data_IF_104925576192
#
_entry.id   IF_104925576192
#
_cell.length_a   1.000
_cell.length_b   1.000
_cell.length_c   1.000
_cell.angle_alpha   90.00
_cell.angle_beta   90.00
_cell.angle_gamma   90.00
#
_symmetry.space_group_name_H-M   'P 1'
#
loop_
_entity.id
_entity.type
_entity.pdbx_description
1 polymer ?
#
# COMPACT_ATOMS: atom_id res chain seq x y z
N UNK A 1 21.21 41.53 -8.30
CA UNK A 1 21.66 40.40 -7.21
C UNK A 1 20.39 41.03 -6.41
N UNK A 2 19.57 40.12 -6.15
CA UNK A 2 18.60 40.02 -4.82
C UNK A 2 18.28 37.87 -4.77
N UNK A 3 18.31 37.68 -3.98
CA UNK A 3 18.21 35.96 -3.60
C UNK A 3 17.54 35.90 -2.61
N UNK A 4 16.40 35.06 -2.88
CA UNK A 4 14.77 34.92 -2.52
C UNK A 4 15.23 33.71 -1.64
N UNK A 5 15.13 34.04 0.01
CA UNK A 5 15.03 32.70 0.47
C UNK A 5 13.82 32.39 0.62
N UNK A 6 14.23 30.83 0.24
CA UNK A 6 12.98 30.10 0.67
C UNK A 6 12.71 29.98 2.02
N UNK A 7 11.13 29.85 2.29
CA UNK A 7 10.86 29.47 4.01
C UNK A 7 10.48 27.62 3.69
N UNK A 8 11.54 27.29 4.22
CA UNK A 8 10.83 25.48 4.28
C UNK A 8 10.52 25.37 5.67
N UNK A 9 9.45 24.81 5.20
CA UNK A 9 8.32 24.71 6.93
C UNK A 9 8.19 23.31 7.07
N UNK A 10 9.61 22.97 8.57
CA UNK A 10 9.64 21.93 8.69
C UNK A 10 8.12 21.42 9.75
N UNK A 11 7.59 20.56 9.17
CA UNK A 11 6.66 20.15 9.87
C UNK A 11 7.33 18.75 11.17
N UNK A 12 6.71 19.23 12.29
CA UNK A 12 7.15 18.54 13.28
C UNK A 12 6.17 18.14 13.77
N UNK A 13 6.02 16.60 14.23
CA UNK A 13 4.93 15.72 14.88
C UNK A 13 4.53 14.60 14.29
N UNK A 14 5.78 13.68 14.35
CA UNK A 14 5.72 12.22 14.32
C UNK A 14 6.08 11.33 15.02
N UNK A 15 5.86 10.80 16.03
CA UNK A 15 6.69 10.36 17.15
C UNK A 15 8.14 9.13 16.75
N UNK A 16 8.88 9.10 16.80
CA UNK A 16 9.99 8.44 16.38
C UNK A 16 9.80 7.24 16.76
N UNK A 17 8.73 6.54 16.76
CA UNK A 17 8.66 4.69 16.90
C UNK A 17 10.15 4.11 16.82
N UNK A 18 10.94 3.87 17.58
CA UNK A 18 12.05 3.06 17.53
C UNK A 18 12.57 1.42 17.37
N UNK A 19 12.77 1.35 16.40
CA UNK A 19 12.76 -0.81 16.43
C UNK A 19 13.52 -0.56 14.88
N UNK A 20 14.11 -1.79 14.73
CA UNK A 20 15.42 -1.92 13.63
C UNK A 20 14.15 -2.06 12.59
N UNK A 21 14.59 -1.33 11.18
CA UNK A 21 13.87 -1.23 9.91
C UNK A 21 14.34 -2.59 9.03
N UNK A 22 13.58 -3.49 9.05
CA UNK A 22 13.68 -4.89 8.53
C UNK A 22 13.23 -4.09 6.84
N UNK A 23 14.12 -4.68 6.09
CA UNK A 23 13.43 -5.16 4.47
C UNK A 23 13.06 -5.84 4.20
N UNK A 24 11.51 -5.92 4.07
CA UNK A 24 10.41 -6.99 3.21
C UNK A 24 9.97 -7.11 1.79
N UNK A 25 9.87 -8.64 1.52
CA UNK A 25 8.79 -8.47 -0.14
C UNK A 25 7.53 -7.75 0.08
N UNK A 26 7.07 -7.27 -0.51
CA UNK A 26 5.29 -7.27 -0.08
C UNK A 26 4.76 -8.19 -0.16
N UNK A 27 3.64 -8.44 0.81
CA UNK A 27 2.59 -9.35 0.38
C UNK A 27 2.18 -9.60 -0.62
N UNK A 28 1.96 -11.26 -1.31
CA UNK A 28 1.68 -11.27 -2.69
C UNK A 28 2.70 -11.74 -3.79
N UNK A 29 3.65 -11.42 -3.24
CA UNK A 29 4.75 -10.86 -4.76
C UNK A 29 4.76 -12.48 -5.26
N UNK A 30 4.11 -12.86 -6.62
CA UNK A 30 4.61 -14.21 -7.30
C UNK A 30 5.44 -13.78 -7.74
N UNK A 31 6.25 -15.12 -7.89
CA UNK A 31 7.40 -15.11 -9.23
C UNK A 31 7.41 -15.85 -9.97
N UNK A 32 7.91 -16.05 -11.48
CA UNK A 32 7.56 -16.89 -12.76
C UNK A 32 8.90 -17.30 -13.01
N UNK A 33 9.52 -18.13 -13.27
CA UNK A 33 10.84 -18.44 -13.57
C UNK A 33 10.89 -18.14 -15.28
N UNK A 34 11.92 -17.54 -15.89
CA UNK A 34 11.92 -17.28 -17.45
C UNK A 34 12.98 -17.40 -17.86
N UNK A 35 13.52 -17.81 -19.52
CA UNK A 35 14.77 -18.69 -20.05
C UNK A 35 16.16 -17.62 -19.52
N UNK A 36 15.89 -16.32 -19.18
CA UNK A 36 16.96 -15.55 -18.93
C UNK A 36 16.89 -14.83 -17.92
N UNK A 37 16.21 -14.96 -16.85
CA UNK A 37 15.63 -14.70 -15.25
C UNK A 37 14.46 -15.03 -14.85
N UNK A 38 14.30 -13.92 -13.72
CA UNK A 38 12.69 -14.13 -13.29
C UNK A 38 11.87 -12.93 -13.74
N UNK A 39 10.44 -13.29 -13.75
CA UNK A 39 9.34 -12.41 -13.83
C UNK A 39 8.90 -12.48 -12.65
N UNK A 40 8.29 -10.90 -11.63
CA UNK A 40 7.45 -11.20 -10.76
C UNK A 40 6.42 -9.78 -10.66
N UNK A 41 5.56 -10.31 -10.22
CA UNK A 41 4.06 -9.44 -9.79
C UNK A 41 4.18 -9.67 -8.47
N UNK A 42 3.32 -8.29 -8.22
CA UNK A 42 2.97 -7.61 -7.23
C UNK A 42 1.89 -7.22 -7.42
N UNK A 43 0.96 -6.83 -5.78
CA UNK A 43 -0.41 -6.12 -6.62
C UNK A 43 -0.20 -4.73 -6.93
N UNK A 44 0.88 -3.91 -7.26
CA UNK A 44 0.72 -2.29 -7.86
C UNK A 44 1.79 -2.48 -9.11
N UNK A 45 2.72 -3.48 -9.23
CA UNK A 45 3.98 -3.45 -10.27
C UNK A 45 3.99 -4.99 -10.80
N UNK A 46 4.56 -5.01 -11.54
CA UNK A 46 5.29 -6.04 -11.86
C UNK A 46 6.86 -5.53 -12.67
N UNK A 47 7.56 -6.81 -12.88
CA UNK A 47 8.59 -6.66 -13.38
C UNK A 47 9.41 -7.60 -13.55
N UNK A 48 10.72 -7.32 -14.82
CA UNK A 48 11.73 -8.57 -15.06
C UNK A 48 13.01 -8.43 -14.59
N UNK A 49 13.67 -9.03 -14.25
CA UNK A 49 14.91 -9.59 -13.63
C UNK A 49 15.58 -10.27 -15.02
N UNK A 50 16.32 -9.76 -15.92
CA UNK A 50 17.22 -10.63 -16.35
C UNK A 50 18.79 -10.99 -16.06
N UNK A 51 19.00 -11.94 -15.69
CA UNK A 51 20.51 -12.10 -15.42
C UNK A 51 20.66 -14.08 -15.77
N UNK A 52 20.57 -14.67 -16.60
CA UNK A 52 20.45 -16.03 -16.90
C UNK A 52 20.01 -16.84 -15.95
N UNK A 53 20.06 -18.51 -16.58
CA UNK A 53 18.90 -19.01 -16.01
C UNK A 53 19.53 -19.26 -14.09
N UNK A 54 20.62 -19.27 -13.88
CA UNK A 54 21.01 -19.17 -12.19
C UNK A 54 20.31 -18.16 -11.66
N UNK A 55 20.06 -16.81 -12.17
CA UNK A 55 19.26 -15.90 -11.59
C UNK A 55 18.01 -16.86 -10.75
N UNK A 56 17.29 -17.45 -11.31
CA UNK A 56 15.77 -18.31 -10.53
C UNK A 56 16.19 -19.09 -8.94
N UNK A 57 17.86 -19.53 -9.26
CA UNK A 57 18.13 -20.02 -8.04
C UNK A 57 18.63 -18.96 -7.15
N UNK A 58 19.21 -17.99 -7.00
CA UNK A 58 18.93 -16.87 -6.42
C UNK A 58 17.82 -16.30 -5.97
N UNK A 59 17.14 -16.16 -6.65
CA UNK A 59 15.72 -16.12 -5.90
C UNK A 59 14.84 -16.89 -5.29
N UNK A 60 15.09 -18.17 -5.69
CA UNK A 60 14.71 -19.19 -4.67
C UNK A 60 15.02 -19.34 -3.40
N UNK A 61 16.65 -18.76 -3.16
CA UNK A 61 17.38 -19.11 -2.01
C UNK A 61 16.99 -17.61 -1.12
N UNK A 62 17.33 -16.42 -1.82
CA UNK A 62 16.68 -15.21 -1.31
C UNK A 62 15.09 -14.88 -1.22
N UNK A 63 13.90 -14.79 -1.90
CA UNK A 63 12.88 -14.68 -1.39
C UNK A 63 11.99 -15.18 -0.05
N UNK A 64 12.54 -16.34 0.17
CA UNK A 64 12.32 -16.48 1.84
C UNK A 64 12.78 -15.75 2.90
N UNK A 65 14.44 -15.09 2.72
CA UNK A 65 14.77 -14.36 4.13
C UNK A 65 14.12 -13.21 3.47
N UNK A 66 13.80 -12.57 2.20
CA UNK A 66 13.26 -11.18 1.80
C UNK A 66 11.34 -11.15 2.71
N UNK A 67 10.79 -12.08 2.34
CA UNK A 67 9.53 -12.79 3.12
C UNK A 67 9.62 -12.64 4.35
N UNK A 68 10.64 -13.30 4.76
CA UNK A 68 10.88 -13.39 6.43
C UNK A 68 11.16 -11.25 7.53
N UNK A 69 11.91 -10.86 6.56
CA UNK A 69 12.17 -10.09 6.69
C UNK A 69 13.97 -9.66 6.68
N UNK A 70 14.40 -8.96 6.53
CA UNK A 70 15.93 -8.90 6.64
C UNK A 70 16.43 -7.42 7.20
N UNK A 71 16.83 -7.46 8.33
CA UNK A 71 17.87 -6.17 8.71
C UNK A 71 18.48 -5.20 7.61
N UNK A 72 18.42 -4.13 7.84
CA UNK A 72 18.94 -3.45 6.69
C UNK A 72 20.54 -3.88 6.30
N UNK A 73 21.05 -3.73 7.56
CA UNK A 73 22.50 -3.45 7.95
C UNK A 73 22.61 -5.10 7.91
N UNK A 74 21.88 -6.04 8.18
CA UNK A 74 22.69 -7.44 7.32
C UNK A 74 22.36 -7.65 6.12
N UNK A 75 21.98 -7.13 5.22
CA UNK A 75 21.67 -7.31 3.84
C UNK A 75 22.99 -7.44 3.01
N UNK A 76 23.78 -6.54 3.17
CA UNK A 76 25.40 -7.08 2.88
C UNK A 76 26.21 -8.20 3.18
N UNK A 77 25.84 -8.83 3.94
CA UNK A 77 26.27 -9.65 4.61
C UNK A 77 24.97 -10.89 4.68
N UNK A 78 24.75 -11.11 3.45
CA UNK A 78 23.52 -12.63 3.31
C UNK A 78 24.80 -13.53 2.97
N UNK A 79 25.43 -13.49 2.62
CA UNK A 79 26.75 -14.65 1.93
C UNK A 79 28.02 -13.70 1.90
N UNK A 80 29.25 -14.85 2.16
CA UNK A 80 30.15 -14.53 2.05
C UNK A 80 30.78 -14.69 0.73
N UNK A 81 30.08 -15.04 0.03
CA UNK A 81 30.65 -14.90 -1.47
C UNK A 81 30.52 -13.89 -2.20
N UNK A 82 31.53 -12.81 -2.64
CA UNK A 82 31.36 -12.10 -3.63
C UNK A 82 30.75 -11.46 -4.81
N UNK A 83 30.47 -12.62 -5.54
CA UNK A 83 29.94 -12.66 -6.87
C UNK A 83 28.09 -12.91 -6.20
N UNK A 84 27.72 -13.54 -5.58
CA UNK A 84 26.35 -13.60 -4.86
C UNK A 84 26.21 -12.72 -4.28
N UNK A 85 26.70 -11.70 -3.34
CA UNK A 85 26.59 -10.79 -2.59
C UNK A 85 26.01 -9.68 -3.92
N UNK A 86 27.26 -9.03 -4.54
CA UNK A 86 26.75 -8.67 -6.23
C UNK A 86 24.98 -9.25 -6.45
N UNK A 87 24.57 -10.14 -6.37
CA UNK A 87 24.32 -10.29 -7.42
C UNK A 87 22.54 -10.01 -6.58
N UNK A 88 22.96 -10.49 -5.35
CA UNK A 88 22.10 -10.22 -4.29
C UNK A 88 21.51 -8.47 -3.79
N UNK A 89 22.20 -7.56 -4.66
CA UNK A 89 21.98 -6.08 -4.03
C UNK A 89 21.48 -5.89 -5.48
N UNK A 90 22.07 -6.09 -6.22
CA UNK A 90 21.13 -5.84 -7.68
C UNK A 90 19.99 -6.39 -7.65
N UNK A 91 19.59 -7.62 -7.39
CA UNK A 91 18.18 -7.90 -7.07
C UNK A 91 17.37 -6.69 -6.21
N UNK A 92 17.93 -6.42 -5.20
CA UNK A 92 17.59 -5.69 -3.84
C UNK A 92 16.86 -4.54 -4.68
N UNK A 93 18.37 -3.58 -5.03
CA UNK A 93 17.92 -2.25 -5.54
C UNK A 93 16.87 -2.58 -6.78
N UNK A 94 16.73 -3.28 -7.93
CA UNK A 94 15.46 -3.63 -8.66
C UNK A 94 13.79 -3.40 -7.97
N UNK A 95 14.38 -4.32 -6.82
CA UNK A 95 13.25 -4.60 -6.05
C UNK A 95 12.50 -3.42 -5.18
N UNK A 96 13.42 -2.46 -4.86
CA UNK A 96 13.09 -1.00 -4.57
C UNK A 96 12.39 -0.39 -5.16
N UNK A 97 13.38 -0.37 -6.54
CA UNK A 97 13.05 0.32 -7.70
C UNK A 97 11.19 0.16 -8.17
N UNK A 98 11.22 -1.02 -7.88
CA UNK A 98 9.85 -1.54 -8.38
C UNK A 98 8.74 -1.43 -7.60
N UNK A 99 9.25 -0.54 -6.13
CA UNK A 99 8.14 -0.80 -5.20
C UNK A 99 7.77 -2.68 -4.67
N UNK A 100 8.77 -3.30 -4.81
CA UNK A 100 8.36 -4.79 -4.47
C UNK A 100 9.21 -5.42 -2.66
N UNK A 101 9.70 -4.05 -2.34
CA UNK A 101 10.32 -3.97 -1.42
C UNK A 101 10.47 -3.27 -0.55
N UNK A 102 9.83 -3.07 0.97
CA UNK A 102 9.48 -1.68 1.53
C UNK A 102 10.09 -2.58 2.74
N UNK A 103 10.33 -1.24 3.32
CA UNK A 103 10.97 -0.80 4.97
C UNK A 103 9.24 -1.24 5.75
N UNK A 104 10.07 -2.49 6.42
CA UNK A 104 8.83 -3.01 7.89
C UNK A 104 9.68 -2.43 8.68
N UNK A 105 8.97 -2.24 10.02
CA UNK A 105 9.14 -2.37 11.60
C UNK A 105 9.79 -4.22 12.12
N UNK A 106 10.23 -4.69 13.35
CA UNK A 106 10.42 -5.49 13.67
C UNK A 106 9.25 -6.31 14.27
N UNK A 107 8.21 -5.34 14.94
CA UNK A 107 6.95 -5.39 15.80
C UNK A 107 6.04 -6.20 15.21
N UNK A 108 6.29 -6.62 13.71
CA UNK A 108 5.11 -7.56 12.66
C UNK A 108 4.67 -6.71 11.35
N UNK A 109 4.14 -7.90 11.25
CA UNK A 109 3.69 -7.41 9.12
C UNK A 109 2.57 -6.40 10.03
N UNK A 110 2.17 -6.01 8.84
CA UNK A 110 0.21 -5.19 9.01
C UNK A 110 -0.52 -6.28 8.57
N UNK A 111 -1.88 -5.78 8.42
CA UNK A 111 -2.74 -6.62 7.76
C UNK A 111 -2.20 -7.02 6.41
N UNK A 112 -2.33 -8.16 5.77
CA UNK A 112 -1.67 -8.87 4.44
C UNK A 112 -2.06 -7.81 3.23
N UNK A 113 -3.20 -7.69 3.00
CA UNK A 113 -3.78 -6.71 2.19
C UNK A 113 -3.17 -4.82 2.16
N UNK A 114 -2.93 -4.57 3.26
CA UNK A 114 -1.98 -3.41 3.63
C UNK A 114 -0.62 -3.64 3.08
N UNK A 115 -0.35 -4.54 3.32
CA UNK A 115 1.10 -4.86 3.27
C UNK A 115 1.47 -5.21 1.81
N UNK A 116 0.30 -5.72 1.12
CA UNK A 116 0.22 -5.68 -0.25
C UNK A 116 0.12 -4.48 -1.01
N UNK A 117 -0.74 -3.58 -0.57
CA UNK A 117 -1.20 -2.22 -1.31
C UNK A 117 -0.63 -0.95 -0.81
N UNK A 118 -0.94 -0.86 0.35
CA UNK A 118 -0.21 1.01 1.00
C UNK A 118 1.20 0.91 0.84
N UNK A 119 1.46 2.54 0.53
CA UNK A 119 2.95 2.73 0.54
C UNK A 119 3.51 2.59 1.65
N UNK A 120 2.68 2.80 2.77
CA UNK A 120 2.58 2.72 4.18
C UNK A 120 2.13 2.23 4.77
N UNK A 121 2.28 0.37 5.18
CA UNK A 121 1.48 -0.21 5.45
C UNK A 121 1.26 -0.15 6.98
N UNK A 122 2.24 0.42 7.70
CA UNK A 122 1.79 0.93 9.03
C UNK A 122 1.48 2.18 9.35
N UNK A 123 1.46 3.21 8.67
CA UNK A 123 1.27 4.17 9.11
C UNK A 123 -0.41 4.04 8.38
N UNK A 124 -0.81 3.37 7.63
CA UNK A 124 -1.99 3.22 7.03
C UNK A 124 -2.97 2.30 8.02
N UNK A 125 -2.33 0.98 8.82
CA UNK A 125 -3.09 0.51 9.62
C UNK A 125 -3.52 1.05 11.16
N UNK A 126 -2.59 2.43 11.75
CA UNK A 126 -2.49 3.34 12.52
C UNK A 126 -3.78 4.04 12.13
N UNK A 127 -3.38 4.66 11.05
CA UNK A 127 -4.86 5.60 10.52
C UNK A 127 -6.23 4.60 10.53
N UNK A 128 -6.25 3.18 9.97
CA UNK A 128 -7.42 2.44 10.11
C UNK A 128 -8.00 1.91 11.39
N UNK A 129 -7.33 2.12 12.26
CA UNK A 129 -7.31 1.39 13.76
C UNK A 129 -8.59 2.35 14.29
N UNK A 130 -9.15 3.74 13.67
CA UNK A 130 -9.68 4.44 14.01
C UNK A 130 -10.87 3.72 13.26
N UNK A 131 -12.23 3.74 13.88
CA UNK A 131 -13.31 3.61 13.65
C UNK A 131 -13.70 4.05 11.80
N UNK A 132 -14.53 3.46 10.78
CA UNK A 132 -14.48 4.00 9.41
C UNK A 132 -16.19 4.50 9.71
N UNK A 133 -16.10 5.85 9.74
CA UNK A 133 -17.47 6.15 9.85
C UNK A 133 -18.23 6.17 8.73
N UNK A 134 -19.17 5.66 8.62
CA UNK A 134 -20.28 5.25 7.29
C UNK A 134 -21.87 6.34 7.00
N UNK A 135 -21.61 7.38 6.37
CA UNK A 135 -22.51 8.05 6.46
C UNK A 135 -23.07 8.22 4.92
N UNK A 136 -24.46 8.00 4.72
CA UNK A 136 -25.78 8.28 3.87
C UNK A 136 -25.93 7.12 3.03
N UNK A 137 -27.03 6.93 2.08
CA UNK A 137 -26.58 5.88 0.70
C UNK A 137 -28.15 5.02 1.72
N UNK A 138 -28.21 3.93 0.49
CA UNK A 138 -29.76 3.15 0.71
C UNK A 138 -28.88 1.93 2.01
N UNK A 139 -29.91 1.55 2.72
CA UNK A 139 -29.30 0.66 3.87
C UNK A 139 -28.75 -0.35 3.15
N UNK A 140 -28.76 -0.63 1.69
CA UNK A 140 -28.08 -2.24 1.49
C UNK A 140 -26.64 -1.56 1.04
N UNK A 141 -26.60 -0.53 0.68
CA UNK A 141 -25.40 -0.11 0.53
C UNK A 141 -24.19 0.05 1.38
N UNK A 142 -25.04 0.26 2.61
CA UNK A 142 -24.44 0.41 3.97
C UNK A 142 -24.30 -0.81 4.47
N UNK A 143 -25.03 -1.93 4.35
CA UNK A 143 -24.53 -3.14 4.96
C UNK A 143 -23.70 -4.04 4.49
N UNK A 144 -23.67 -3.79 2.66
CA UNK A 144 -22.70 -4.16 2.07
C UNK A 144 -21.27 -3.49 2.21
N UNK A 145 -21.13 -2.34 2.87
CA UNK A 145 -19.77 -1.95 3.15
C UNK A 145 -19.11 -2.08 4.40
N UNK A 146 -20.25 -2.38 5.30
CA UNK A 146 -19.98 -2.70 6.60
C UNK A 146 -19.19 -4.23 6.45
N UNK A 147 -19.92 -5.27 5.88
CA UNK A 147 -19.29 -6.36 5.32
C UNK A 147 -18.10 -6.36 4.76
N UNK A 148 -17.63 -5.53 3.92
CA UNK A 148 -16.33 -5.40 3.15
C UNK A 148 -15.59 -4.82 3.80
N UNK A 149 -15.63 -3.81 5.01
CA UNK A 149 -15.14 -3.56 5.95
C UNK A 149 -14.84 -4.57 6.94
N UNK A 150 -15.77 -5.01 7.59
CA UNK A 150 -15.48 -6.61 8.55
C UNK A 150 -14.68 -7.36 7.94
N UNK A 151 -14.82 -7.70 6.73
CA UNK A 151 -14.09 -8.71 6.27
C UNK A 151 -12.21 -8.54 6.26
N UNK A 152 -12.10 -6.67 5.94
CA UNK A 152 -10.72 -6.76 5.79
C UNK A 152 -10.31 -6.24 7.44
N UNK A 153 -11.12 -6.81 8.48
CA UNK A 153 -11.06 -6.17 10.63
C UNK A 153 -10.86 -4.84 10.76
N UNK A 154 -11.56 -3.88 9.70
CA UNK A 154 -11.77 -2.88 9.94
C UNK A 154 -13.07 -2.01 10.52
N UNK A 155 -12.66 -1.44 11.88
CA UNK A 155 -13.87 -1.23 12.53
C UNK A 155 -15.22 -0.39 12.01
N UNK A 156 -16.24 -0.39 11.95
CA UNK A 156 -17.17 0.87 11.13
C UNK A 156 -17.97 1.38 12.05
N UNK A 157 -18.19 2.33 12.23
CA UNK A 157 -19.55 3.17 12.36
C UNK A 157 -20.49 3.83 11.60
N UNK A 158 -21.73 2.86 11.55
CA UNK A 158 -22.46 3.56 10.92
C UNK A 158 -23.26 4.48 11.18
N UNK A 159 -24.16 5.97 10.80
CA UNK A 159 -24.50 6.98 10.99
C UNK A 159 -25.82 7.17 10.04
N UNK A 160 -26.85 8.11 10.55
CA UNK A 160 -28.05 8.18 9.58
C UNK A 160 -28.15 8.67 8.04
N UNK A 161 -28.93 7.69 7.48
CA UNK A 161 -28.71 7.40 5.61
C UNK A 161 -28.97 9.17 5.30
N UNK A 162 -28.58 9.69 4.65
CA UNK A 162 -28.92 11.17 3.55
C UNK A 162 -28.98 9.98 2.32
N UNK A 163 -29.64 10.54 1.33
CA UNK A 163 -30.14 9.49 0.38
C UNK A 163 -29.25 9.58 -1.28
N UNK A 164 -27.86 10.18 -0.93
CA UNK A 164 -27.13 10.51 -2.19
C UNK A 164 -25.53 9.41 -2.04
N UNK A 165 -25.84 8.12 -2.19
CA UNK A 165 -24.53 7.69 -1.85
C UNK A 165 -24.00 7.14 -0.74
N UNK A 166 -22.84 6.65 -0.31
CA UNK A 166 -22.19 6.61 0.58
C UNK A 166 -20.92 7.41 0.65
N UNK A 167 -20.67 8.40 1.80
CA UNK A 167 -19.99 8.65 2.12
C UNK A 167 -18.99 8.31 3.30
N UNK A 168 -17.59 7.81 3.31
CA UNK A 168 -16.48 6.83 4.12
C UNK A 168 -15.54 7.45 4.39
N UNK A 169 -15.42 7.84 5.90
CA UNK A 169 -14.44 8.37 6.55
C UNK A 169 -13.64 8.20 7.52
N UNK A 170 -12.53 8.27 7.23
CA UNK A 170 -11.69 7.98 8.28
C UNK A 170 -10.05 9.09 8.88
N UNK A 171 -10.14 9.52 10.12
CA UNK A 171 -9.72 10.45 10.23
C UNK A 171 -9.69 11.69 8.82
N UNK A 172 -8.99 12.33 8.58
CA UNK A 172 -9.00 13.70 7.52
C UNK A 172 -9.18 12.45 5.80
N UNK A 173 -9.07 11.34 5.39
CA UNK A 173 -9.78 10.93 4.63
C UNK A 173 -11.15 10.54 4.34
N UNK A 174 -11.34 10.65 3.01
CA UNK A 174 -12.81 10.36 2.74
C UNK A 174 -13.14 9.59 1.15
N UNK A 175 -13.59 8.60 1.59
CA UNK A 175 -14.61 8.17 -0.38
C UNK A 175 -15.93 8.28 -0.50
N UNK A 176 -16.37 8.01 -1.73
CA UNK A 176 -17.73 9.05 -2.00
C UNK A 176 -17.67 7.34 -3.01
N UNK A 177 -18.84 6.65 -2.53
CA UNK A 177 -19.36 5.97 -3.43
C UNK A 177 -21.08 6.25 -3.44
N UNK A 178 -21.65 5.63 -4.93
CA UNK A 178 -22.78 5.93 -5.17
C UNK A 178 -23.28 4.53 -6.51
N UNK A 179 -24.31 4.77 -6.43
CA UNK A 179 -25.20 4.08 -7.51
C UNK A 179 -25.69 5.00 -7.96
N UNK A 180 -25.97 4.79 -9.58
CA UNK A 180 -26.81 5.63 -10.43
C UNK A 180 -27.42 5.01 -11.31
N UNK A 181 -28.32 4.16 -11.29
CA UNK A 181 -29.14 3.23 -12.40
C UNK A 181 -28.16 1.63 -11.78
N UNK A 182 -27.52 1.53 -13.22
CA UNK A 182 -26.49 -0.04 -13.62
C UNK A 182 -24.99 0.76 -13.59
N UNK A 183 -25.21 1.63 -12.93
CA UNK A 183 -23.48 2.28 -13.16
C UNK A 183 -23.30 2.09 -11.53
N UNK A 184 -21.67 2.34 -11.46
CA UNK A 184 -21.50 2.07 -9.90
C UNK A 184 -20.43 3.16 -10.40
N UNK A 185 -20.02 4.19 -9.03
CA UNK A 185 -19.19 5.47 -8.68
C UNK A 185 -18.09 5.41 -7.62
N UNK A 186 -17.20 5.33 -7.91
CA UNK A 186 -16.58 5.29 -6.73
C UNK A 186 -15.14 6.73 -6.55
N UNK A 187 -15.29 7.54 -5.90
CA UNK A 187 -13.51 8.38 -5.99
C UNK A 187 -12.38 8.17 -5.35
N UNK A 188 -11.33 8.77 -5.81
CA UNK A 188 -10.20 8.66 -4.99
C UNK A 188 -10.31 8.71 -4.11
N UNK A 189 -9.63 8.23 -2.50
CA UNK A 189 -9.28 8.74 -1.56
C UNK A 189 -9.14 10.30 -1.69
N UNK A 190 -9.08 11.10 -0.64
CA UNK A 190 -8.78 12.41 -0.45
C UNK A 190 -9.90 13.29 0.96
N UNK A 191 -9.06 14.67 0.57
CA UNK A 191 -10.08 15.59 1.44
C UNK A 191 -11.67 15.40 1.14
N UNK A 192 -12.46 15.41 2.47
CA UNK A 192 -13.69 15.43 2.42
C UNK A 192 -14.52 16.30 1.07
N UNK A 193 -14.56 17.41 1.39
CA UNK A 193 -15.13 18.32 0.14
C UNK A 193 -14.53 18.08 -1.38
N UNK A 194 -12.92 17.83 -1.62
CA UNK A 194 -12.69 17.10 -2.49
C UNK A 194 -13.44 16.10 -3.36
N UNK A 195 -13.66 15.10 -2.42
CA UNK A 195 -14.57 13.78 -2.76
C UNK A 195 -15.59 14.01 -3.32
N UNK A 196 -16.08 14.80 -2.29
CA UNK A 196 -17.84 15.23 -2.47
C UNK A 196 -18.08 15.78 -3.55
N UNK A 197 -17.26 16.97 -3.89
CA UNK A 197 -17.08 17.70 -5.12
C UNK A 197 -16.91 16.60 -6.16
N UNK A 198 -15.64 16.05 -6.57
CA UNK A 198 -15.26 14.68 -7.36
C UNK A 198 -16.73 13.93 -7.77
N UNK A 199 -17.35 13.42 -6.91
CA UNK A 199 -18.66 12.68 -7.38
C UNK A 199 -19.61 13.43 -7.62
N UNK A 200 -20.42 14.78 -7.49
CA UNK A 200 -20.98 15.58 -7.69
C UNK A 200 -20.58 15.36 -9.30
N UNK A 201 -19.54 16.04 -9.41
CA UNK A 201 -19.08 15.97 -11.48
C UNK A 201 -18.72 14.80 -11.90
N UNK A 202 -18.50 13.81 -11.22
CA UNK A 202 -18.93 12.51 -12.21
C UNK A 202 -19.96 12.33 -12.25
N UNK A 203 -21.37 12.65 -11.04
CA UNK A 203 -22.74 12.18 -12.00
C UNK A 203 -23.19 13.17 -12.48
N UNK A 204 -22.90 14.54 -12.43
CA UNK A 204 -23.29 15.14 -13.84
C UNK A 204 -22.89 14.72 -15.21
N UNK A 205 -21.86 13.92 -15.46
CA UNK A 205 -21.40 13.35 -16.56
C UNK A 205 -21.98 12.04 -16.99
N UNK A 206 -22.44 11.24 -16.15
CA UNK A 206 -23.40 10.43 -16.22
C UNK A 206 -24.09 10.41 -16.42
N UNK A 207 -25.46 11.02 -15.72
CA UNK A 207 -26.88 11.40 -16.25
C UNK A 207 -27.33 12.71 -17.07
#
# INVERSE_FOLDING_TARGET
>A
MARTAGCVRRSTGGGVVTGPDVLRLRAGVAATPMPTGVHLRGWRSSMTIDGGRSLWQVWRWLAPQLSAGVAADRLGALTDRAELQRAVDAVVEQLHAADLLVPTRADGPAAPWLDAAAPDPRGAQAVLAAPITITGGPAELVSRVAVAAAACGLPTRPRPARPDGVLLTVGRVAIVARALGDVGLVTPAGARDRVTALAEEATRRIT
#
